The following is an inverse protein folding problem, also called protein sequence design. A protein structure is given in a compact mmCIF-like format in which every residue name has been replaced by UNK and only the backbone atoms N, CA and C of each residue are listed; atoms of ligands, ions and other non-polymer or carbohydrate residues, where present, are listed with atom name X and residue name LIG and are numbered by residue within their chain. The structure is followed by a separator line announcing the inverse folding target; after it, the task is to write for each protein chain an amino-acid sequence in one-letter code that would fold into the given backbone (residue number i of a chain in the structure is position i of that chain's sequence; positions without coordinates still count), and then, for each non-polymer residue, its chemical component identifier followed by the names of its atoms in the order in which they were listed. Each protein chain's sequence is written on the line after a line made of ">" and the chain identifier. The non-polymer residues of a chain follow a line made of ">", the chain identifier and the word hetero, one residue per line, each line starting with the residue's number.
data_IF_703026071736
#
_entry.id   IF_703026071736
#
_cell.length_a   1.000
_cell.length_b   1.000
_cell.length_c   1.000
_cell.angle_alpha   90.00
_cell.angle_beta   90.00
_cell.angle_gamma   90.00
#
_symmetry.space_group_name_H-M   'P 1'
#
loop_
_entity.id
_entity.type
_entity.pdbx_description
1 polymer ?
#
# COMPACT_ATOMS: atom_id res chain seq x y z
N UNK A 1 -39.10 9.17 -12.13
CA UNK A 1 -39.87 8.12 -10.99
C UNK A 1 -38.10 7.50 -11.17
N UNK A 2 -37.39 7.99 -10.24
CA UNK A 2 -35.70 8.12 -9.46
C UNK A 2 -36.25 6.53 -8.84
N UNK A 3 -35.47 5.13 -9.47
CA UNK A 3 -35.50 3.79 -8.08
C UNK A 3 -34.24 4.37 -7.49
N UNK A 4 -34.12 4.54 -6.58
CA UNK A 4 -33.25 4.50 -5.61
C UNK A 4 -32.88 2.89 -5.10
N UNK A 5 -31.57 2.39 -5.50
CA UNK A 5 -30.81 1.05 -4.83
C UNK A 5 -31.57 0.34 -3.50
N UNK A 6 -31.69 -0.31 -2.68
CA UNK A 6 -32.24 -0.64 -1.81
C UNK A 6 -30.93 -1.01 -1.16
N UNK A 7 -30.17 -0.63 -0.04
CA UNK A 7 -29.29 -1.47 0.47
C UNK A 7 -29.67 -3.08 1.73
N UNK A 8 -28.93 -3.80 1.43
CA UNK A 8 -29.88 -5.00 1.96
C UNK A 8 -28.41 -4.89 3.30
N UNK A 9 -29.22 -5.17 4.38
CA UNK A 9 -28.61 -5.67 6.04
C UNK A 9 -27.04 -6.55 5.67
N UNK A 10 -26.06 -6.44 6.24
CA UNK A 10 -24.98 -7.21 6.87
C UNK A 10 -25.61 -8.26 7.33
N UNK A 11 -25.36 -9.86 7.03
CA UNK A 11 -25.95 -11.21 7.08
C UNK A 11 -24.18 -11.02 8.39
N UNK A 12 -24.67 -11.08 9.21
CA UNK A 12 -23.49 -11.71 10.89
C UNK A 12 -23.98 -13.03 10.72
N UNK A 13 -23.15 -13.36 10.21
CA UNK A 13 -22.27 -14.99 10.30
C UNK A 13 -21.11 -15.39 11.42
N UNK A 14 -21.92 -15.37 12.28
CA UNK A 14 -20.86 -15.56 13.48
C UNK A 14 -20.33 -16.69 13.11
N UNK A 15 -19.26 -17.05 12.88
CA UNK A 15 -18.47 -18.64 12.74
C UNK A 15 -17.14 -18.51 13.96
N UNK A 16 -17.35 -18.95 14.80
CA UNK A 16 -16.48 -19.35 16.54
C UNK A 16 -16.07 -20.47 15.88
N UNK A 17 -14.94 -20.19 15.70
CA UNK A 17 -13.47 -21.19 14.94
C UNK A 17 -12.69 -21.59 16.07
N UNK A 18 -13.22 -21.85 17.28
CA UNK A 18 -12.14 -22.69 18.09
C UNK A 18 -10.94 -23.35 17.85
N UNK A 19 -9.88 -22.16 18.00
CA UNK A 19 -8.25 -22.80 18.07
C UNK A 19 -8.13 -23.11 19.19
N UNK A 20 -7.50 -24.70 19.46
CA UNK A 20 -7.07 -24.70 20.56
C UNK A 20 -5.61 -24.56 20.68
N UNK A 21 -4.77 -23.82 21.45
CA UNK A 21 -3.60 -23.92 21.97
C UNK A 21 -3.17 -24.58 22.52
N UNK A 22 -2.58 -25.74 21.87
CA UNK A 22 -1.39 -26.36 22.69
C UNK A 22 -0.53 -25.99 23.15
N UNK A 23 -0.32 -26.13 24.43
CA UNK A 23 0.74 -24.79 25.10
C UNK A 23 1.76 -26.33 25.65
N UNK A 24 2.85 -25.62 25.17
CA UNK A 24 4.25 -27.02 25.41
C UNK A 24 4.12 -26.71 27.34
N UNK A 25 4.47 -28.32 27.42
CA UNK A 25 4.91 -28.89 28.72
C UNK A 25 6.21 -28.28 28.84
N UNK A 26 6.15 -27.18 30.30
CA UNK A 26 6.96 -27.10 31.40
C UNK A 26 7.43 -28.27 31.96
N UNK A 27 9.07 -29.33 31.50
CA UNK A 27 9.44 -29.59 31.87
C UNK A 27 10.49 -28.88 33.16
N UNK A 28 9.58 -29.36 34.10
CA UNK A 28 10.83 -28.68 35.32
C UNK A 28 12.03 -30.10 35.68
N UNK A 29 13.28 -28.76 35.44
CA UNK A 29 14.27 -29.53 35.65
C UNK A 29 15.06 -29.26 36.89
N UNK A 30 15.26 -30.18 38.56
CA UNK A 30 15.56 -29.64 39.66
C UNK A 30 16.95 -29.92 39.72
N UNK A 31 17.94 -28.98 39.53
CA UNK A 31 19.57 -29.07 39.64
C UNK A 31 20.25 -28.26 40.59
N UNK A 32 20.51 -28.19 41.85
CA UNK A 32 21.45 -27.69 42.56
C UNK A 32 22.30 -26.95 42.51
N UNK A 33 22.36 -25.66 43.65
CA UNK A 33 23.05 -24.53 44.15
C UNK A 33 24.70 -25.22 43.53
N UNK A 34 25.38 -24.00 42.65
CA UNK A 34 27.16 -23.93 42.94
C UNK A 34 27.17 -22.59 42.78
N UNK A 35 28.06 -21.79 43.78
CA UNK A 35 27.84 -20.30 42.96
C UNK A 35 29.27 -19.88 42.60
N UNK A 36 28.65 -19.42 41.59
CA UNK A 36 29.53 -18.21 40.89
C UNK A 36 29.25 -18.36 39.18
N UNK A 37 28.12 -17.69 38.94
CA UNK A 37 28.68 -18.23 37.18
C UNK A 37 27.32 -16.74 36.73
N UNK A 38 27.85 -15.78 36.38
CA UNK A 38 26.92 -14.58 35.92
C UNK A 38 26.24 -14.76 34.72
N UNK A 39 25.13 -15.75 34.64
CA UNK A 39 24.32 -16.41 33.60
C UNK A 39 23.45 -14.90 33.05
N UNK A 40 24.54 -14.14 32.29
CA UNK A 40 23.77 -13.27 31.47
C UNK A 40 23.13 -13.57 30.30
N UNK A 41 21.62 -13.90 30.82
CA UNK A 41 20.50 -14.17 30.05
C UNK A 41 20.88 -13.25 29.02
N UNK A 42 19.97 -13.32 28.19
CA UNK A 42 20.06 -11.86 26.98
C UNK A 42 19.70 -11.03 27.27
N UNK A 43 20.36 -10.31 28.07
CA UNK A 43 20.14 -9.09 28.35
C UNK A 43 19.06 -7.91 27.37
N UNK A 44 18.41 -7.00 28.68
CA UNK A 44 17.05 -6.21 27.85
C UNK A 44 17.14 -5.72 26.58
N UNK A 45 18.46 -5.84 25.66
CA UNK A 45 18.93 -5.20 24.52
C UNK A 45 18.92 -6.14 23.55
N UNK A 46 19.16 -7.34 24.18
CA UNK A 46 19.13 -8.94 23.57
C UNK A 46 17.30 -9.03 23.01
N UNK A 47 16.98 -8.98 23.84
CA UNK A 47 15.15 -8.88 23.92
C UNK A 47 14.53 -8.00 22.51
N UNK A 48 15.20 -6.37 22.60
CA UNK A 48 14.91 -5.15 22.21
C UNK A 48 15.27 -5.71 21.00
N UNK A 49 16.56 -6.05 20.19
CA UNK A 49 17.44 -6.62 19.12
C UNK A 49 16.34 -7.11 18.63
N UNK A 50 15.82 -8.77 18.94
CA UNK A 50 15.19 -9.46 18.51
C UNK A 50 13.50 -8.89 18.25
N UNK A 51 12.97 -8.04 18.66
CA UNK A 51 11.46 -7.17 18.54
C UNK A 51 11.68 -6.45 17.11
N UNK A 52 13.00 -5.40 17.35
CA UNK A 52 13.40 -4.40 16.10
C UNK A 52 13.18 -5.94 14.74
N UNK A 53 14.38 -6.92 14.88
CA UNK A 53 14.39 -7.61 13.71
C UNK A 53 12.68 -8.33 13.13
N UNK A 54 12.03 -8.50 13.73
CA UNK A 54 11.09 -9.34 13.84
C UNK A 54 10.26 -7.87 13.58
N UNK A 55 10.29 -7.02 13.88
CA UNK A 55 9.30 -5.53 13.20
C UNK A 55 9.65 -5.19 11.28
N UNK A 56 11.09 -5.46 11.52
CA UNK A 56 11.75 -5.31 10.44
C UNK A 56 11.78 -5.95 9.13
N UNK A 57 11.10 -7.13 9.58
CA UNK A 57 10.41 -8.72 8.94
C UNK A 57 9.10 -8.83 8.66
N UNK A 58 8.58 -8.00 9.55
CA UNK A 58 6.94 -7.81 9.33
C UNK A 58 6.88 -5.88 8.30
N UNK A 59 7.85 -5.49 8.39
CA UNK A 59 7.20 -4.29 7.73
C UNK A 59 8.13 -4.90 5.99
N UNK A 60 8.94 -5.80 5.65
CA UNK A 60 9.15 -6.31 4.35
C UNK A 60 8.17 -7.44 3.70
N UNK A 61 6.98 -7.84 4.68
CA UNK A 61 6.17 -9.04 4.39
C UNK A 61 4.75 -7.53 4.05
N UNK A 62 4.49 -6.53 4.59
CA UNK A 62 3.90 -5.22 4.27
C UNK A 62 4.23 -4.73 3.14
N UNK A 63 5.02 -4.12 3.06
CA UNK A 63 5.48 -3.20 1.63
C UNK A 63 5.42 -4.42 0.33
N UNK A 64 5.70 -5.81 0.03
CA UNK A 64 4.97 -6.90 -0.58
C UNK A 64 4.18 -6.73 -0.83
N UNK A 65 3.30 -6.85 0.18
CA UNK A 65 1.71 -7.23 0.37
C UNK A 65 1.05 -5.76 -0.26
N UNK A 66 1.56 -4.65 -0.54
CA UNK A 66 1.39 -3.64 -0.49
C UNK A 66 1.26 -3.29 -2.01
N UNK A 67 2.17 -3.39 -2.83
CA UNK A 67 2.95 -3.59 -3.87
C UNK A 67 1.85 -4.46 -4.80
N UNK A 68 1.43 -5.86 -4.12
CA UNK A 68 0.76 -7.02 -4.47
C UNK A 68 -0.86 -6.48 -4.33
N UNK A 69 -0.84 -5.31 -3.51
CA UNK A 69 -2.46 -4.79 -3.33
C UNK A 69 -2.76 -3.52 -4.48
N UNK A 70 -2.16 -3.36 -5.00
CA UNK A 70 -1.60 -1.86 -6.31
C UNK A 70 -2.03 -2.97 -7.52
N UNK A 71 -1.12 -3.72 -7.35
CA UNK A 71 -1.33 -4.54 -8.80
C UNK A 71 -2.79 -5.09 -9.49
N UNK A 72 -3.26 -5.98 -7.76
CA UNK A 72 -4.64 -6.42 -7.97
C UNK A 72 -5.97 -5.54 -7.87
N UNK A 73 -5.33 -4.08 -7.40
CA UNK A 73 -6.25 -3.10 -7.77
C UNK A 73 -6.39 -2.67 -9.39
N UNK A 74 -4.94 -2.48 -10.06
CA UNK A 74 -5.33 -2.23 -11.31
C UNK A 74 -5.87 -3.17 -11.80
N UNK A 75 -5.64 -4.47 -11.86
CA UNK A 75 -6.19 -5.90 -12.46
C UNK A 75 -8.05 -5.51 -11.96
N UNK A 76 -8.63 -5.59 -10.91
CA UNK A 76 -10.00 -5.10 -10.72
C UNK A 76 -10.12 -3.65 -11.00
N UNK A 77 -9.80 -2.93 -11.76
CA UNK A 77 -10.41 -1.61 -12.55
C UNK A 77 -10.47 -2.12 -13.50
N UNK A 78 -9.04 -2.92 -14.84
CA UNK A 78 -9.27 -3.68 -15.97
C UNK A 78 -10.68 -4.01 -15.98
N UNK A 79 -10.71 -5.04 -15.33
CA UNK A 79 -12.12 -5.88 -15.44
C UNK A 79 -13.02 -5.11 -15.30
N UNK A 80 -13.45 -3.94 -14.02
CA UNK A 80 -14.54 -3.24 -14.57
C UNK A 80 -14.70 -2.26 -15.79
N UNK A 81 -13.47 -1.74 -16.28
CA UNK A 81 -13.48 -1.33 -18.41
C UNK A 81 -14.04 -2.22 -18.60
N UNK A 82 -13.89 -3.82 -18.70
CA UNK A 82 -14.48 -4.77 -19.73
C UNK A 82 -15.66 -4.67 -19.60
N UNK A 83 -15.71 -4.98 -17.97
CA UNK A 83 -17.25 -5.33 -17.62
C UNK A 83 -18.21 -4.09 -18.16
N UNK A 84 -18.33 -2.95 -18.38
CA UNK A 84 -18.41 -1.65 -18.42
C UNK A 84 -19.04 -1.84 -20.21
N UNK A 85 -17.64 -2.26 -21.23
CA UNK A 85 -18.14 -1.96 -22.45
C UNK A 85 -18.40 -3.13 -22.82
N UNK A 86 -18.73 -4.67 -22.20
CA UNK A 86 -19.61 -5.32 -21.99
C UNK A 86 -21.21 -5.22 -22.12
N UNK A 87 -21.16 -4.53 -21.30
CA UNK A 87 -22.48 -4.12 -20.92
C UNK A 87 -23.42 -3.45 -22.09
N UNK A 88 -22.38 -2.05 -22.43
CA UNK A 88 -22.95 -1.41 -23.26
C UNK A 88 -23.36 -1.90 -24.57
N UNK A 89 -22.32 -3.05 -25.26
CA UNK A 89 -22.60 -3.99 -26.30
C UNK A 89 -24.26 -5.12 -26.26
N UNK A 90 -24.14 -4.87 -25.19
CA UNK A 90 -25.32 -6.00 -24.96
C UNK A 90 -26.34 -4.92 -24.97
N UNK A 91 -26.61 -3.91 -24.32
CA UNK A 91 -27.50 -2.81 -24.29
C UNK A 91 -28.23 -2.39 -25.77
N UNK A 92 -26.75 -2.29 -26.69
CA UNK A 92 -26.88 -2.18 -28.23
C UNK A 92 -27.92 -3.27 -29.14
N UNK A 93 -27.40 -4.40 -28.56
CA UNK A 93 -28.08 -5.58 -28.98
C UNK A 93 -29.20 -6.00 -28.24
N UNK A 94 -29.83 -5.55 -27.29
CA UNK A 94 -31.17 -5.83 -27.07
C UNK A 94 -32.23 -4.70 -27.72
N UNK A 95 -31.80 -3.36 -27.68
CA UNK A 95 -32.08 -2.29 -28.69
C UNK A 95 -32.10 -2.75 -29.69
N UNK A 96 -31.69 -3.68 -30.55
CA UNK A 96 -31.51 -3.73 -32.27
C UNK A 96 -33.10 -5.04 -32.31
N UNK A 97 -32.71 -6.31 -30.95
CA UNK A 97 -34.05 -7.28 -30.82
C UNK A 97 -35.13 -6.50 -30.53
N UNK A 98 -35.45 -5.12 -29.70
CA UNK A 98 -36.32 -4.93 -29.41
C UNK A 98 -36.95 -3.65 -30.40
N UNK A 99 -36.14 -3.28 -31.47
CA UNK A 99 -36.90 -2.51 -32.79
C UNK A 99 -37.32 -3.70 -33.38
N UNK A 100 -37.07 -4.68 -33.52
CA UNK A 100 -37.40 -5.66 -35.00
C UNK A 100 -38.79 -6.40 -34.19
N UNK A 101 -38.63 -6.89 -32.63
CA UNK A 101 -39.82 -7.36 -32.24
C UNK A 101 -40.92 -5.82 -32.31
N UNK A 102 -40.52 -4.85 -32.64
CA UNK A 102 -41.68 -4.08 -32.39
C UNK A 102 -42.04 -3.88 -33.57
N UNK A 103 -40.90 -3.74 -35.04
CA UNK A 103 -41.36 -3.84 -36.24
C UNK A 103 -42.29 -5.08 -36.62
N UNK A 104 -41.83 -6.64 -36.36
CA UNK A 104 -42.98 -7.31 -36.30
C UNK A 104 -44.55 -7.25 -35.61
N UNK A 105 -44.39 -6.86 -34.19
CA UNK A 105 -45.44 -6.71 -33.67
C UNK A 105 -46.17 -5.58 -34.48
N UNK A 106 -45.89 -4.43 -35.35
CA UNK A 106 -47.22 -3.24 -35.84
C UNK A 106 -47.76 -4.03 -37.27
N UNK A 107 -46.61 -5.07 -37.52
CA UNK A 107 -46.69 -5.02 -39.31
C UNK A 107 -47.95 -6.33 -39.33
N UNK A 108 -48.60 -6.82 -38.23
CA UNK A 108 -49.65 -7.86 -37.41
C UNK A 108 -49.52 -9.78 -37.83
N UNK A 109 -47.49 -10.00 -37.78
CA UNK A 109 -47.31 -10.78 -37.52
C UNK A 109 -47.41 -11.85 -39.34
N UNK A 110 -47.35 -10.79 -40.13
CA UNK A 110 -47.76 -11.56 -41.40
C UNK A 110 -49.12 -12.48 -42.09
N UNK A 111 -49.20 -12.57 -42.76
CA UNK A 111 -50.05 -13.39 -43.07
C UNK A 111 -49.65 -15.04 -43.02
N UNK A 112 -50.34 -16.07 -42.67
CA UNK A 112 -50.31 -17.49 -42.52
C UNK A 112 -49.59 -18.27 -44.28
N UNK A 113 -48.29 -18.68 -44.66
CA UNK A 113 -47.82 -18.69 -45.58
C UNK A 113 -48.97 -20.05 -46.89
N UNK A 114 -49.93 -20.40 -46.16
CA UNK A 114 -51.25 -20.69 -46.79
C UNK A 114 -52.06 -19.98 -47.13
N UNK A 115 -52.44 -18.62 -46.74
CA UNK A 115 -53.10 -17.50 -47.00
C UNK A 115 -52.07 -17.07 -48.41
N UNK A 116 -50.58 -16.75 -48.30
CA UNK A 116 -50.07 -15.68 -49.10
C UNK A 116 -50.05 -16.49 -50.38
N UNK A 117 -49.49 -17.89 -50.36
CA UNK A 117 -49.85 -18.68 -51.24
C UNK A 117 -51.17 -19.19 -52.23
N UNK A 118 -52.34 -18.72 -51.52
CA UNK A 118 -53.95 -18.67 -52.35
C UNK A 118 -54.06 -16.93 -52.85
N UNK A 119 -53.19 -16.01 -52.38
CA UNK A 119 -53.42 -14.51 -53.28
C UNK A 119 -51.99 -14.16 -53.46
N UNK A 120 -51.45 -15.24 -53.87
CA UNK A 120 -50.53 -14.82 -54.87
C UNK A 120 -50.75 -14.70 -56.40
N UNK A 121 -50.24 -13.68 -57.22
CA UNK A 121 -50.70 -13.97 -59.02
C UNK A 121 -49.31 -13.93 -59.06
N UNK A 122 -47.90 -14.07 -58.56
CA UNK A 122 -46.72 -14.40 -59.47
C UNK A 122 -46.22 -15.36 -58.45
N UNK A 123 -45.77 -16.55 -59.40
CA UNK A 123 -45.27 -17.90 -57.86
C UNK A 123 -43.70 -17.10 -58.11
N UNK A 124 -43.46 -16.53 -58.72
CA UNK A 124 -41.96 -15.83 -58.24
C UNK A 124 -41.47 -14.62 -57.49
N UNK A 125 -42.66 -14.02 -57.28
CA UNK A 125 -42.66 -13.44 -56.13
C UNK A 125 -42.93 -13.80 -54.87
N UNK A 126 -43.65 -14.60 -55.06
CA UNK A 126 -43.91 -15.77 -53.40
C UNK A 126 -42.82 -16.71 -53.24
N UNK A 127 -41.69 -16.74 -54.37
CA UNK A 127 -40.72 -17.66 -54.15
C UNK A 127 -39.40 -16.50 -53.59
N UNK A 128 -39.26 -15.48 -54.09
CA UNK A 128 -38.91 -14.77 -53.53
C UNK A 128 -38.87 -13.75 -52.55
N UNK A 129 -40.02 -13.44 -51.49
CA UNK A 129 -40.56 -13.33 -50.43
C UNK A 129 -40.25 -14.56 -49.23
N UNK A 130 -40.56 -15.64 -49.79
CA UNK A 130 -40.30 -16.83 -48.74
C UNK A 130 -38.81 -17.18 -48.96
N UNK A 131 -38.12 -16.93 -49.74
CA UNK A 131 -36.21 -16.54 -49.54
C UNK A 131 -36.12 -15.34 -48.22
N UNK A 132 -36.39 -14.54 -48.63
CA UNK A 132 -36.86 -13.19 -47.58
C UNK A 132 -36.86 -13.46 -46.15
N UNK A 133 -38.05 -14.30 -45.90
CA UNK A 133 -38.67 -14.49 -45.02
C UNK A 133 -37.69 -15.55 -44.51
N UNK A 134 -37.06 -16.21 -44.73
CA UNK A 134 -35.97 -17.75 -44.05
C UNK A 134 -34.98 -16.93 -44.27
N UNK A 135 -33.80 -15.54 -45.07
CA UNK A 135 -32.97 -15.08 -44.51
C UNK A 135 -33.12 -14.28 -42.75
N UNK A 136 -34.03 -13.61 -43.28
CA UNK A 136 -34.73 -12.35 -42.11
C UNK A 136 -34.67 -13.65 -41.02
N UNK A 137 -35.20 -14.90 -40.51
CA UNK A 137 -35.52 -15.87 -39.61
C UNK A 137 -33.95 -16.49 -38.80
N UNK A 138 -33.39 -16.23 -40.14
CA UNK A 138 -31.64 -16.80 -39.85
C UNK A 138 -31.36 -16.04 -39.39
N UNK A 139 -31.14 -14.31 -39.81
CA UNK A 139 -30.54 -13.53 -39.00
C UNK A 139 -31.54 -12.85 -37.87
N UNK A 140 -32.21 -13.21 -37.22
CA UNK A 140 -33.01 -12.93 -36.37
C UNK A 140 -32.20 -13.93 -34.98
N UNK A 141 -32.32 -15.34 -35.72
CA UNK A 141 -31.81 -16.73 -34.58
C UNK A 141 -30.57 -16.07 -34.52
N UNK A 142 -29.71 -15.44 -35.06
CA UNK A 142 -28.16 -15.45 -35.25
C UNK A 142 -27.92 -14.14 -33.88
N UNK A 143 -28.75 -12.88 -33.97
CA UNK A 143 -28.74 -12.04 -33.28
C UNK A 143 -29.18 -12.52 -31.77
N UNK A 144 -30.43 -13.04 -31.91
CA UNK A 144 -30.83 -13.77 -30.29
C UNK A 144 -29.76 -14.47 -29.87
N UNK A 145 -28.98 -15.45 -30.41
CA UNK A 145 -27.55 -15.91 -29.90
C UNK A 145 -26.45 -15.20 -29.55
N UNK A 146 -26.70 -14.10 -30.64
CA UNK A 146 -25.10 -13.24 -30.08
C UNK A 146 -25.58 -12.48 -28.72
N UNK A 147 -27.12 -12.03 -28.78
CA UNK A 147 -27.14 -11.51 -27.14
C UNK A 147 -27.39 -12.17 -26.26
N UNK A 148 -27.66 -13.22 -26.16
CA UNK A 148 -27.47 -14.69 -25.19
C UNK A 148 -26.02 -14.98 -25.04
N UNK A 149 -25.30 -14.78 -26.01
CA UNK A 149 -23.65 -14.99 -25.27
C UNK A 149 -22.95 -13.97 -24.98
N UNK A 150 -23.61 -12.69 -25.60
CA UNK A 150 -23.05 -11.36 -24.87
C UNK A 150 -23.80 -11.03 -23.30
N UNK A 151 -24.63 -11.44 -22.89
CA UNK A 151 -25.25 -12.15 -21.71
C UNK A 151 -24.62 -12.77 -20.76
N UNK A 152 -24.44 -13.59 -21.20
CA UNK A 152 -23.30 -14.93 -20.48
C UNK A 152 -21.75 -13.93 -20.15
N UNK A 153 -21.43 -13.67 -21.02
CA UNK A 153 -20.24 -12.88 -20.98
C UNK A 153 -20.33 -11.47 -19.65
N UNK A 154 -21.35 -10.84 -19.90
CA UNK A 154 -21.76 -9.82 -18.66
C UNK A 154 -21.81 -10.44 -17.19
N UNK A 155 -22.43 -11.70 -17.36
CA UNK A 155 -22.62 -11.91 -15.85
C UNK A 155 -21.14 -12.78 -15.58
N UNK A 156 -20.31 -13.43 -16.60
CA UNK A 156 -19.14 -14.01 -16.31
C UNK A 156 -17.92 -12.86 -16.05
N UNK A 157 -18.00 -11.89 -16.32
CA UNK A 157 -17.14 -10.54 -16.09
C UNK A 157 -17.39 -9.79 -14.88
N UNK A 158 -18.60 -9.64 -14.60
CA UNK A 158 -19.73 -9.45 -13.32
C UNK A 158 -18.66 -10.19 -12.02
N UNK A 159 -18.61 -11.42 -11.88
CA UNK A 159 -18.22 -12.65 -11.13
C UNK A 159 -17.01 -12.17 -10.98
N UNK A 160 -16.22 -12.24 -12.13
CA UNK A 160 -14.90 -11.72 -11.97
C UNK A 160 -14.11 -10.92 -11.42
N UNK A 161 -15.31 -9.46 -11.73
CA UNK A 161 -14.83 -8.07 -11.35
C UNK A 161 -15.41 -8.21 -9.79
N UNK A 162 -16.38 -8.74 -8.87
CA UNK A 162 -16.28 -8.86 -7.93
C UNK A 162 -15.41 -9.12 -7.24
N UNK A 163 -15.27 -10.73 -7.91
CA UNK A 163 -14.17 -11.60 -7.01
C UNK A 163 -12.84 -10.92 -7.27
N UNK A 164 -12.39 -10.31 -7.94
CA UNK A 164 -11.15 -9.07 -7.47
C UNK A 164 -11.07 -8.18 -6.48
N UNK A 165 -12.43 -7.59 -6.21
CA UNK A 165 -12.59 -6.30 -5.20
C UNK A 165 -12.58 -6.78 -4.08
N UNK A 166 -13.39 -7.93 -4.02
CA UNK A 166 -13.61 -9.02 -2.52
C UNK A 166 -11.77 -9.67 -2.27
N UNK A 167 -10.98 -9.80 -3.09
CA UNK A 167 -9.87 -10.32 -3.01
C UNK A 167 -8.69 -9.06 -2.93
N UNK A 168 -9.07 -8.00 -3.01
CA UNK A 168 -8.29 -6.55 -2.74
C UNK A 168 -8.33 -6.33 -0.90
N UNK A 169 -10.39 -6.36 -0.77
CA UNK A 169 -10.61 -5.81 0.36
C UNK A 169 -10.22 -6.71 1.50
N UNK A 170 -9.99 -7.99 1.37
CA UNK A 170 -9.48 -9.05 2.31
C UNK A 170 -8.26 -8.72 2.48
N UNK A 171 -7.36 -8.51 1.21
CA UNK A 171 -5.99 -8.23 1.46
C UNK A 171 -5.50 -6.66 2.28
N UNK A 172 -6.34 -5.56 2.36
CA UNK A 172 -6.44 -4.29 2.51
C UNK A 172 -6.59 -4.62 4.02
N UNK A 173 -7.35 -5.50 5.03
CA UNK A 173 -7.63 -5.63 6.09
C UNK A 173 -6.65 -6.65 6.77
N UNK A 174 -6.07 -7.32 5.51
CA UNK A 174 -4.67 -8.28 6.11
C UNK A 174 -3.70 -7.04 6.65
N UNK A 175 -3.10 -6.23 5.56
CA UNK A 175 -2.44 -5.13 5.81
C UNK A 175 -2.40 -4.15 6.74
N UNK A 176 -4.17 -3.55 7.04
CA UNK A 176 -3.66 -2.84 8.28
C UNK A 176 -3.78 -3.59 9.47
N UNK A 177 -4.13 -4.86 9.90
CA UNK A 177 -3.62 -5.93 10.93
C UNK A 177 -2.29 -5.91 11.27
N UNK A 178 -1.52 -6.22 9.65
CA UNK A 178 0.00 -5.99 9.88
C UNK A 178 0.97 -5.07 10.13
N UNK A 179 -0.10 -4.47 9.70
CA UNK A 179 0.59 -2.56 10.48
C UNK A 179 0.76 -2.23 11.15
N UNK A 180 -0.21 -2.83 12.20
CA UNK A 180 -0.95 -2.34 13.80
C UNK A 180 0.25 -3.14 14.66
N UNK A 181 0.16 -4.47 14.65
CA UNK A 181 0.76 -5.42 14.85
C UNK A 181 2.22 -5.09 14.72
N UNK A 182 2.78 -4.21 14.16
CA UNK A 182 4.38 -3.94 13.80
C UNK A 182 4.41 -2.81 15.16
N UNK A 183 3.41 -1.68 14.68
CA UNK A 183 3.23 -0.59 15.61
C UNK A 183 3.22 -1.13 17.04
N UNK A 184 2.17 -1.85 17.80
CA UNK A 184 1.91 -2.59 18.82
C UNK A 184 3.85 -3.23 19.68
N UNK A 185 4.48 -3.97 18.58
CA UNK A 185 5.35 -4.62 18.80
C UNK A 185 6.41 -3.59 18.90
N UNK A 186 6.85 -2.32 18.32
CA UNK A 186 7.76 -1.58 18.66
C UNK A 186 7.49 -0.49 19.61
N UNK A 187 5.86 -0.47 19.65
CA UNK A 187 5.88 0.36 21.17
C UNK A 187 6.06 -0.35 22.38
N UNK A 188 6.11 -1.51 22.55
CA UNK A 188 6.73 -2.26 23.06
C UNK A 188 8.08 -2.53 23.72
N UNK A 189 8.55 -2.47 22.23
CA UNK A 189 10.22 -2.64 22.53
C UNK A 189 10.96 -1.05 22.96
N UNK A 190 9.74 0.04 22.58
CA UNK A 190 10.32 1.85 23.10
C UNK A 190 10.07 1.37 24.69
N UNK A 191 8.97 0.89 25.17
CA UNK A 191 9.22 1.04 26.65
C UNK A 191 9.87 0.38 27.29
N UNK A 192 10.53 -0.45 26.75
CA UNK A 192 11.61 -1.54 27.59
C UNK A 192 13.20 -0.44 27.21
N UNK A 193 13.27 -0.01 25.99
CA UNK A 193 14.59 0.62 26.29
C UNK A 193 14.71 2.07 26.77
N UNK A 194 13.11 2.81 26.71
CA UNK A 194 12.77 4.18 27.38
C UNK A 194 12.89 3.42 29.26
N UNK A 195 13.05 2.64 29.71
CA UNK A 195 13.09 2.30 31.20
C UNK A 195 14.82 2.28 31.33
N UNK A 196 15.56 1.72 30.62
CA UNK A 196 17.02 1.77 30.55
C UNK A 196 17.55 3.01 30.22
N UNK A 197 17.13 3.55 29.21
CA UNK A 197 17.44 5.09 28.61
C UNK A 197 17.25 6.52 30.20
N UNK A 198 16.21 6.14 30.37
CA UNK A 198 15.92 7.30 31.37
C UNK A 198 16.37 7.11 32.70
N UNK A 199 17.60 5.89 33.05
CA UNK A 199 18.64 5.57 34.02
C UNK A 199 19.74 5.79 33.03
N UNK A 200 19.78 6.75 32.40
CA UNK A 200 20.87 6.89 31.91
C UNK A 200 21.08 8.86 31.44
N UNK A 201 19.94 9.05 31.27
CA UNK A 201 19.74 10.37 30.53
C UNK A 201 20.24 11.51 31.68
N UNK A 202 19.99 10.84 32.99
CA UNK A 202 20.18 11.74 34.06
C UNK A 202 21.40 13.06 33.66
N UNK A 203 22.52 13.17 32.85
CA UNK A 203 23.41 13.59 32.41
C UNK A 203 23.61 14.31 31.10
N UNK A 204 22.90 14.53 30.57
CA UNK A 204 23.06 15.72 29.32
C UNK A 204 21.87 15.70 28.64
N UNK A 205 21.71 17.40 29.13
CA UNK A 205 20.93 18.43 27.81
C UNK A 205 20.99 18.35 26.63
N UNK A 206 19.93 17.78 25.78
CA UNK A 206 20.02 18.57 24.10
C UNK A 206 19.87 20.45 24.05
N UNK A 207 20.46 20.85 22.93
CA UNK A 207 20.17 22.28 23.01
C UNK A 207 19.32 22.18 22.12
N UNK A 208 18.24 23.26 22.33
CA UNK A 208 17.07 23.65 21.55
C UNK A 208 17.61 23.66 20.06
N UNK A 209 16.72 23.68 18.97
CA UNK A 209 16.49 24.27 17.50
C UNK A 209 17.38 25.51 17.44
N UNK A 210 19.03 25.32 16.09
CA UNK A 210 19.14 25.92 15.92
C UNK A 210 18.82 27.03 14.69
N UNK A 211 17.65 28.32 14.85
CA UNK A 211 17.23 28.91 13.35
C UNK A 211 18.31 29.15 12.44
N UNK A 212 17.76 28.50 11.28
CA UNK A 212 18.87 28.17 10.29
C UNK A 212 17.84 29.23 9.02
N UNK A 213 18.13 30.11 8.33
CA UNK A 213 18.05 31.02 7.05
C UNK A 213 17.45 30.01 6.18
N UNK A 214 16.10 29.98 5.88
CA UNK A 214 15.56 29.06 4.97
C UNK A 214 15.97 29.72 3.35
N UNK A 215 16.19 28.41 2.37
CA UNK A 215 16.23 28.84 1.48
C UNK A 215 15.01 28.84 0.66
N UNK A 216 14.82 29.67 -0.80
CA UNK A 216 13.76 29.42 -1.25
C UNK A 216 13.01 27.78 -1.60
N UNK A 217 12.01 27.41 -1.23
CA UNK A 217 11.80 26.44 -1.48
C UNK A 217 11.55 25.96 -3.39
N UNK A 218 11.62 24.41 -3.27
CA UNK A 218 11.17 24.16 -4.28
C UNK A 218 9.72 23.93 -4.93
N UNK A 219 9.30 25.06 -6.14
CA UNK A 219 8.33 25.21 -6.22
C UNK A 219 7.64 24.00 -7.23
N UNK A 220 6.70 23.11 -6.62
CA UNK A 220 5.97 22.65 -7.88
C UNK A 220 6.35 21.08 -7.10
N UNK A 221 7.22 20.86 -6.62
CA UNK A 221 7.80 19.40 -6.14
C UNK A 221 7.16 18.84 -5.22
N UNK A 222 6.86 17.95 -4.77
CA UNK A 222 6.04 17.04 -3.81
C UNK A 222 7.12 16.13 -3.39
N UNK A 223 8.16 16.47 -3.38
CA UNK A 223 9.18 15.27 -3.16
C UNK A 223 10.49 15.40 -3.74
N UNK A 224 11.30 15.59 -2.59
CA UNK A 224 12.90 15.61 -2.86
C UNK A 224 13.72 14.59 -2.28
N UNK A 225 15.05 15.23 -2.76
CA UNK A 225 16.57 14.34 -2.00
C UNK A 225 16.69 14.77 -0.70
N UNK A 226 17.30 13.95 0.93
CA UNK A 226 17.57 14.75 2.11
C UNK A 226 18.50 15.36 1.78
N UNK A 227 19.62 16.05 0.83
CA UNK A 227 20.40 16.71 0.65
C UNK A 227 20.88 17.07 -0.45
N UNK A 228 21.58 18.11 -0.80
CA UNK A 228 21.38 18.18 -2.76
C UNK A 228 22.74 18.06 -3.28
N UNK A 229 24.06 17.95 -2.37
CA UNK A 229 25.57 17.01 -3.01
C UNK A 229 25.44 16.47 -2.48
N UNK A 230 25.69 14.84 -2.49
CA UNK A 230 26.13 13.98 -1.76
C UNK A 230 26.70 12.32 -3.08
N UNK A 231 27.36 11.83 -1.71
CA UNK A 231 27.79 10.24 -2.72
C UNK A 231 27.03 9.35 -1.89
N UNK A 232 26.61 8.49 -2.62
CA UNK A 232 25.70 7.32 -1.40
C UNK A 232 26.51 6.38 -1.26
N UNK A 233 26.96 5.95 0.58
CA UNK A 233 27.86 4.97 0.83
C UNK A 233 27.71 3.78 0.87
N UNK A 234 26.03 3.49 2.60
CA UNK A 234 25.76 2.52 2.82
C UNK A 234 24.21 2.35 2.15
N UNK A 235 23.72 1.34 1.89
CA UNK A 235 22.52 1.07 1.13
C UNK A 235 21.49 0.31 2.47
N UNK A 236 20.38 0.46 2.52
CA UNK A 236 19.47 -0.30 3.25
C UNK A 236 19.46 -1.30 3.17
N UNK A 237 19.62 -2.37 4.23
CA UNK A 237 19.49 -4.03 4.72
C UNK A 237 21.04 -4.56 4.17
N UNK A 238 21.91 -3.30 4.33
CA UNK A 238 23.41 -3.56 4.37
C UNK A 238 23.81 -4.80 5.41
N UNK A 239 24.65 -5.64 5.33
CA UNK A 239 25.37 -6.22 6.21
C UNK A 239 26.85 -6.00 6.62
N UNK A 240 27.34 -6.00 8.04
CA UNK A 240 28.87 -5.86 7.95
C UNK A 240 29.10 -5.69 9.96
N UNK A 241 30.50 -5.67 9.97
CA UNK A 241 30.81 -5.37 11.64
C UNK A 241 30.38 -4.05 11.89
N UNK A 242 29.78 -3.28 10.97
CA UNK A 242 29.82 -2.08 11.50
C UNK A 242 27.99 -1.26 12.18
N UNK A 243 27.37 -2.83 11.79
CA UNK A 243 25.65 -2.61 12.42
C UNK A 243 25.45 -4.04 13.29
N UNK A 244 25.22 -3.55 14.50
CA UNK A 244 24.73 -4.57 15.49
C UNK A 244 23.90 -5.47 14.58
N UNK A 245 23.19 -4.81 14.05
CA UNK A 245 22.25 -5.72 12.91
C UNK A 245 22.25 -5.58 11.55
N UNK A 246 21.61 -5.28 10.48
CA UNK A 246 21.00 -4.76 8.94
C UNK A 246 21.06 -3.03 9.11
N UNK A 247 21.88 -2.35 8.01
CA UNK A 247 21.42 -1.08 8.12
C UNK A 247 19.79 -0.88 7.69
N UNK A 248 19.44 0.31 8.86
CA UNK A 248 17.86 0.54 8.65
C UNK A 248 17.74 1.63 7.94
N UNK A 249 18.45 2.13 7.08
CA UNK A 249 18.78 3.28 6.30
C UNK A 249 19.44 3.46 4.80
N UNK A 250 19.54 4.58 4.54
CA UNK A 250 20.57 4.58 3.60
C UNK A 250 21.42 5.82 4.20
N UNK A 251 22.70 5.89 3.76
CA UNK A 251 23.73 6.78 4.18
C UNK A 251 23.99 7.82 2.98
N UNK A 252 24.36 8.99 3.27
CA UNK A 252 24.48 9.80 1.82
C UNK A 252 26.18 10.61 2.70
N UNK A 253 26.94 9.79 2.29
CA UNK A 253 28.15 10.88 2.60
C UNK A 253 28.11 12.13 2.03
N UNK A 254 28.02 13.09 3.47
CA UNK A 254 28.29 14.63 3.01
C UNK A 254 29.10 15.16 3.95
N UNK A 255 29.58 16.18 3.82
CA UNK A 255 30.41 17.37 4.88
C UNK A 255 29.47 17.79 6.09
N UNK A 256 30.10 17.64 7.19
CA UNK A 256 29.62 18.28 8.68
C UNK A 256 29.01 20.53 7.97
N UNK A 257 27.75 20.01 8.53
CA UNK A 257 27.25 21.64 8.19
C UNK A 257 26.81 21.73 6.60
N UNK A 258 26.65 20.64 6.11
CA UNK A 258 25.82 20.99 4.94
C UNK A 258 23.82 20.75 5.51
N UNK A 259 23.40 20.94 4.64
CA UNK A 259 22.15 21.57 4.79
C UNK A 259 21.11 19.73 4.78
N UNK A 260 20.71 19.60 5.65
CA UNK A 260 19.57 18.25 5.56
C UNK A 260 18.07 18.94 5.28
N UNK A 261 17.33 18.72 4.56
CA UNK A 261 16.03 19.08 4.15
C UNK A 261 15.03 17.84 4.03
N UNK A 262 13.95 18.52 4.27
CA UNK A 262 12.55 17.27 4.55
C UNK A 262 12.02 17.17 3.17
N UNK A 263 12.37 15.26 3.26
CA UNK A 263 12.27 15.21 1.62
C UNK A 263 10.94 15.75 1.11
N UNK A 264 9.83 15.94 2.03
CA UNK A 264 8.40 16.49 1.48
C UNK A 264 7.65 17.45 2.52
N UNK A 265 6.20 17.96 2.94
CA UNK A 265 5.61 18.09 3.73
C UNK A 265 5.32 17.39 4.82
N UNK A 266 4.78 17.98 5.63
CA UNK A 266 4.82 17.20 7.01
C UNK A 266 4.98 17.83 8.12
N UNK A 267 5.06 17.25 9.30
CA UNK A 267 5.06 17.53 11.19
C UNK A 267 6.22 16.77 11.90
N UNK A 268 7.24 17.71 12.18
CA UNK A 268 7.95 17.06 12.97
C UNK A 268 7.14 16.37 14.89
N UNK A 269 7.31 15.03 14.23
CA UNK A 269 7.38 14.07 15.65
C UNK A 269 7.91 13.61 16.42
N UNK A 270 9.55 14.14 16.14
CA UNK A 270 10.34 13.90 17.21
C UNK A 270 11.34 14.90 16.85
N UNK A 271 12.11 15.41 18.19
CA UNK A 271 13.57 16.07 17.75
C UNK A 271 14.21 15.19 19.17
N UNK A 272 15.15 14.54 18.92
CA UNK A 272 15.82 13.95 19.89
C UNK A 272 17.72 13.93 20.12
N UNK A 273 18.37 13.91 20.86
CA UNK A 273 19.72 13.65 21.13
C UNK A 273 19.87 12.64 21.68
N UNK A 274 21.13 11.96 21.42
CA UNK A 274 21.76 10.75 22.15
C UNK A 274 21.25 9.26 21.27
N UNK A 275 21.98 8.60 22.35
CA UNK A 275 21.77 6.67 21.29
C UNK A 275 22.35 7.14 19.93
N UNK A 276 22.53 5.60 19.85
CA UNK A 276 23.28 5.72 18.30
C UNK A 276 22.91 6.66 17.13
N UNK A 277 21.99 6.75 16.79
CA UNK A 277 21.48 7.80 15.91
C UNK A 277 21.95 9.42 16.17
N UNK A 278 22.50 9.58 17.39
CA UNK A 278 23.28 10.82 17.66
C UNK A 278 21.61 12.17 17.64
N UNK A 279 21.86 13.16 17.03
CA UNK A 279 21.18 14.37 16.30
C UNK A 279 19.51 13.72 15.29
N UNK A 280 18.72 13.31 16.15
CA UNK A 280 18.14 12.88 14.90
C UNK A 280 16.39 13.63 14.82
N UNK A 281 16.05 14.12 13.76
CA UNK A 281 14.75 14.73 13.44
C UNK A 281 13.66 13.68 12.82
N UNK A 282 12.89 13.33 13.28
CA UNK A 282 11.51 12.52 12.48
C UNK A 282 10.63 13.62 12.46
N UNK A 283 9.94 13.02 10.90
CA UNK A 283 8.98 13.49 10.33
C UNK A 283 7.75 13.05 9.79
N UNK A 284 6.39 12.94 10.21
CA UNK A 284 5.39 12.56 9.88
C UNK A 284 4.87 12.74 8.75
N UNK A 285 4.68 11.88 7.27
CA UNK A 285 4.19 12.36 6.16
C UNK A 285 2.91 12.61 5.90
N UNK A 286 1.90 13.68 4.87
CA UNK A 286 0.79 12.65 4.45
C UNK A 286 0.84 11.50 3.92
N UNK A 287 0.16 10.24 3.91
CA UNK A 287 -0.05 8.99 3.57
C UNK A 287 0.90 7.73 5.08
N UNK A 288 1.06 8.28 5.78
CA UNK A 288 1.23 7.59 7.12
C UNK A 288 2.76 7.40 7.06
N UNK A 289 3.85 7.62 6.43
CA UNK A 289 4.96 7.54 6.53
C UNK A 289 5.70 8.42 7.47
N UNK A 290 7.05 8.10 7.90
CA UNK A 290 7.74 8.91 8.30
C UNK A 290 9.23 8.47 7.57
N UNK A 291 9.78 10.12 7.78
CA UNK A 291 11.35 10.22 7.70
C UNK A 291 12.11 10.68 8.91
N UNK A 292 13.43 9.80 8.72
CA UNK A 292 14.46 10.09 9.92
C UNK A 292 15.53 10.83 9.36
N UNK A 293 15.85 11.79 10.19
CA UNK A 293 17.06 12.20 9.33
C UNK A 293 18.31 12.13 10.94
N UNK A 294 19.69 11.32 10.88
CA UNK A 294 20.41 11.06 11.71
C UNK A 294 21.38 11.11 11.78
N UNK A 295 22.27 11.29 13.02
CA UNK A 295 23.58 11.92 13.00
C UNK A 295 23.86 13.83 12.75
N UNK A 296 22.61 14.09 13.13
CA UNK A 296 22.83 15.46 12.43
C UNK A 296 23.74 16.41 13.56
N UNK A 297 24.37 18.09 13.40
CA UNK A 297 25.10 18.31 13.67
C UNK A 297 24.28 19.63 14.62
N UNK A 298 22.94 19.44 13.82
CA UNK A 298 22.45 20.88 14.60
C UNK A 298 20.88 20.54 13.80
N UNK A 299 19.83 20.95 14.93
CA UNK A 299 18.58 20.50 14.08
C UNK A 299 17.75 22.01 14.30
N UNK A 300 17.55 22.18 12.97
CA UNK A 300 16.71 23.75 12.93
C UNK A 300 15.27 23.64 13.02
N UNK A 301 14.54 22.87 13.42
CA UNK A 301 13.21 22.59 13.76
C UNK A 301 13.22 21.83 15.04
N UNK A 302 11.73 22.11 15.63
CA UNK A 302 10.98 21.65 16.80
C UNK A 302 10.11 20.70 16.61
N UNK A 303 9.90 20.10 17.82
CA UNK A 303 8.60 18.88 17.82
C UNK A 303 7.87 19.99 17.54
N UNK A 304 6.51 19.58 16.88
CA UNK A 304 5.21 20.04 16.39
C UNK A 304 5.08 20.90 15.52
N UNK A 305 6.47 21.19 14.88
CA UNK A 305 6.65 22.16 13.78
C UNK A 305 5.73 21.56 12.45
N UNK A 306 5.79 22.11 11.47
CA UNK A 306 5.29 21.86 10.15
C UNK A 306 5.93 22.15 9.07
N UNK A 307 6.64 21.12 8.60
CA UNK A 307 7.76 21.74 7.54
C UNK A 307 7.32 21.43 5.91
N UNK A 308 7.21 22.12 5.04
CA UNK A 308 7.69 22.32 3.35
C UNK A 308 8.35 21.10 3.28
N UNK A 309 8.43 21.08 1.88
CA UNK A 309 9.20 19.82 1.01
C UNK A 309 10.31 21.26 0.55
N UNK A 310 11.42 20.13 0.89
CA UNK A 310 12.73 21.05 0.91
C UNK A 310 12.98 22.07 2.09
N UNK A 311 12.45 22.35 2.85
CA UNK A 311 12.62 22.75 4.31
C UNK A 311 13.53 22.21 5.09
N UNK A 312 14.70 23.49 4.80
CA UNK A 312 15.99 22.64 5.92
C UNK A 312 15.84 22.65 7.28
N UNK A 313 15.72 20.92 8.41
CA UNK A 313 15.73 20.58 9.46
C UNK A 313 16.26 20.71 9.83
N UNK A 314 18.09 20.65 9.36
CA UNK A 314 19.18 21.14 10.32
C UNK A 314 20.22 20.61 9.22
N UNK A 315 21.30 20.46 9.92
CA UNK A 315 22.77 20.26 8.93
C UNK A 315 23.80 18.72 9.41
N UNK A 316 23.91 18.00 8.50
CA UNK A 316 24.62 17.11 8.80
C UNK A 316 25.51 17.15 9.41
N UNK A 317 26.36 15.87 9.92
CA UNK A 317 27.23 15.54 11.62
C UNK A 317 27.53 14.70 11.38
N UNK A 318 28.03 14.14 12.49
CA UNK A 318 29.00 12.89 13.19
C UNK A 318 28.53 12.29 13.96
N UNK A 319 27.10 12.98 14.80
CA UNK A 319 26.80 12.70 16.30
C UNK A 319 26.55 10.97 16.34
N UNK A 320 26.39 10.68 17.45
CA UNK A 320 26.00 9.37 17.72
C UNK A 320 27.29 8.50 17.69
N UNK A 321 26.71 7.35 16.97
CA UNK A 321 27.79 5.81 16.77
C UNK A 321 27.74 6.27 14.93
N UNK A 322 28.71 7.19 14.67
CA UNK A 322 28.69 7.50 13.31
C UNK A 322 30.37 7.46 13.02
N UNK A 323 31.12 6.15 11.87
CA UNK A 323 31.91 6.69 11.51
C UNK A 323 32.67 7.69 11.04
N UNK A 324 31.99 8.84 10.16
CA UNK A 324 32.21 9.87 9.70
C UNK A 324 31.26 10.95 9.46
N UNK A 325 31.55 12.05 8.41
CA UNK A 325 30.80 13.08 8.09
C UNK A 325 29.73 12.06 7.47
N UNK A 326 28.26 12.22 7.45
CA UNK A 326 27.41 11.72 6.69
C UNK A 326 25.48 11.89 7.29
N UNK A 327 24.69 11.91 6.39
CA UNK A 327 23.21 11.27 6.85
C UNK A 327 22.83 10.55 6.80
N UNK A 328 22.72 9.66 7.79
CA UNK A 328 21.65 8.42 7.93
C UNK A 328 20.33 9.49 7.65
N UNK A 329 19.50 8.12 6.64
CA UNK A 329 18.32 8.33 6.55
C UNK A 329 17.90 7.16 6.63
N UNK A 330 16.47 7.21 7.12
CA UNK A 330 15.36 6.35 6.70
C UNK A 330 14.05 6.40 6.32
N UNK A 331 13.43 5.74 6.20
CA UNK A 331 11.67 6.28 5.27
C UNK A 331 11.29 4.90 6.49
N UNK A 332 10.25 4.91 6.97
CA UNK A 332 9.29 4.34 8.21
C UNK A 332 8.16 4.78 7.58
N UNK A 333 7.59 3.00 8.07
CA UNK A 333 6.22 2.96 7.91
C UNK A 333 5.29 3.30 9.93
N UNK A 334 6.12 3.36 10.50
CA UNK A 334 5.52 3.89 12.02
C UNK A 334 7.14 5.11 12.42
N UNK A 335 6.38 5.52 13.80
CA UNK A 335 8.00 6.58 14.20
C UNK A 335 8.49 5.94 14.94
N UNK A 336 8.71 4.31 14.91
CA UNK A 336 9.74 3.55 15.45
C UNK A 336 10.55 2.56 14.53
N UNK A 337 11.68 2.48 15.36
CA UNK A 337 13.06 2.26 14.81
C UNK A 337 12.29 0.19 14.48
N UNK A 338 12.84 -0.12 13.09
CA UNK A 338 12.74 -1.46 12.75
C UNK A 338 11.51 -1.59 12.09
N UNK A 339 10.87 -0.13 11.54
CA UNK A 339 9.29 0.07 10.48
C UNK A 339 10.35 0.29 8.94
N UNK A 340 11.66 -0.10 9.15
CA UNK A 340 12.25 0.82 7.82
C UNK A 340 11.75 -0.19 6.66
N UNK A 341 11.14 1.05 5.60
CA UNK A 341 11.58 0.29 4.30
C UNK A 341 12.72 1.18 3.18
N UNK A 342 13.38 0.14 2.05
CA UNK A 342 14.07 1.04 1.50
C UNK A 342 13.67 2.36 1.02
N UNK A 343 14.83 3.42 1.25
CA UNK A 343 14.63 4.75 1.03
C UNK A 343 14.60 4.90 -0.75
N UNK A 344 15.86 4.35 -1.23
CA UNK A 344 15.89 4.66 -2.73
C UNK A 344 14.82 4.15 -3.45
N UNK A 345 13.88 2.80 -2.78
CA UNK A 345 13.06 2.23 -3.95
C UNK A 345 11.62 3.24 -3.50
N UNK A 346 11.16 3.61 -2.39
CA UNK A 346 11.05 4.78 -1.75
C UNK A 346 10.47 6.02 -2.64
N UNK A 347 11.08 6.55 -2.41
CA UNK A 347 12.17 7.67 -2.94
C UNK A 347 11.41 7.92 -4.54
N UNK A 348 12.39 6.93 -5.71
CA UNK A 348 12.50 6.40 -6.94
C UNK A 348 10.58 6.78 -7.12
N UNK A 349 9.73 5.73 -6.61
CA UNK A 349 8.16 5.57 -6.93
C UNK A 349 7.95 6.48 -6.45
N UNK A 350 7.88 7.99 -6.26
CA UNK A 350 7.52 9.07 -6.17
C UNK A 350 8.67 10.29 -6.90
N UNK A 351 9.16 9.88 -8.34
CA UNK A 351 10.25 10.14 -8.77
C UNK A 351 11.42 11.05 -8.98
N UNK A 352 11.94 11.13 -7.51
CA UNK A 352 13.25 11.28 -6.65
C UNK A 352 14.23 10.19 -7.20
N UNK A 353 15.06 10.25 -7.74
CA UNK A 353 16.50 9.61 -8.52
C UNK A 353 17.54 9.80 -7.41
N UNK A 354 18.14 9.07 -6.53
CA UNK A 354 19.14 9.47 -5.45
C UNK A 354 20.53 8.74 -6.35
#
# INVERSE_FOLDING_TARGET
>A
MVLMPRRLPPVLLAGALLLALAAPAASSDSGEDGPGGHGHGPGTSGKVARLLENAAKATQEYEKGRRAAETQRKKAERLEGVLARQRQELRRLNGELGRIARGQYRSGGGLPYTAQLLLADDPDELMRGQRLALQANLAMNHLIDKTQRAARRVDEDRQRAAGAWHSLDARRVRLAALKSGIEKKLEDARWTLQSEADAQVAAGACRGAVRLDQPSLPQGRRWVAPVETYELSAGFGGSGDRWAHRHTGQDFAVGIGEPVRAIGEGRVVKVSCGGGFGMEVLVQHPGGYYSQYAHLASAAVDQGDKVRTGQWLGQAGTTGNSTGPHLHFEVRLTPYLGSGVDPRKWLAERGVKL
#
